data_IF_936275459373
#
_entry.id   IF_936275459373
#
_cell.length_a   1.000
_cell.length_b   1.000
_cell.length_c   1.000
_cell.angle_alpha   90.00
_cell.angle_beta   90.00
_cell.angle_gamma   90.00
#
_symmetry.space_group_name_H-M   'P 1'
#
loop_
_entity.id
_entity.type
_entity.pdbx_description
1 polymer ?
#
# COMPACT_ATOMS: atom_id res chain seq x y z
N UNK A 1 -3.33 14.90 -1.07
CA UNK A 1 -2.74 14.58 0.17
C UNK A 1 -2.75 13.25 0.29
N UNK A 2 -2.46 11.60 0.08
CA UNK A 2 -2.54 10.79 0.68
C UNK A 2 -2.15 10.74 2.07
N UNK A 3 -3.55 10.97 3.16
CA UNK A 3 -3.30 10.96 4.57
C UNK A 3 -2.21 9.07 5.41
N UNK A 4 -2.69 8.44 4.54
CA UNK A 4 -2.42 7.02 4.57
C UNK A 4 -1.03 6.56 4.05
N UNK A 5 -0.68 7.40 2.67
CA UNK A 5 0.27 7.01 1.74
C UNK A 5 2.07 6.94 3.33
N UNK A 6 3.03 5.82 2.75
CA UNK A 6 3.62 5.54 3.32
C UNK A 6 5.13 4.49 3.18
N UNK A 7 6.04 4.55 3.83
CA UNK A 7 7.07 3.67 3.09
C UNK A 7 7.45 2.86 4.66
N UNK A 8 7.46 1.51 4.64
CA UNK A 8 8.44 0.88 5.97
C UNK A 8 9.76 0.78 5.25
N UNK A 9 10.56 1.63 6.18
CA UNK A 9 12.21 1.60 6.07
C UNK A 9 13.07 1.42 6.75
N UNK A 10 14.03 1.47 7.15
CA UNK A 10 14.92 1.24 8.30
C UNK A 10 15.89 1.93 7.57
N UNK A 11 17.11 3.23 8.71
CA UNK A 11 18.20 3.94 8.86
C UNK A 11 19.61 2.75 9.50
N UNK A 12 19.12 1.35 9.52
CA UNK A 12 19.95 0.47 10.35
C UNK A 12 20.27 -0.04 11.25
N UNK A 13 19.42 1.21 12.31
CA UNK A 13 19.32 1.36 14.09
C UNK A 13 17.56 0.89 13.74
N UNK A 14 16.57 1.57 13.30
CA UNK A 14 15.13 1.42 13.93
C UNK A 14 14.58 1.32 12.63
N UNK A 15 13.46 0.87 12.81
CA UNK A 15 12.19 0.94 11.35
C UNK A 15 11.57 1.95 11.90
N UNK A 16 10.92 2.55 10.49
CA UNK A 16 10.17 3.72 10.27
C UNK A 16 9.50 3.78 9.42
N UNK A 17 8.44 4.44 9.16
CA UNK A 17 7.29 5.08 8.52
C UNK A 17 7.89 5.84 7.27
N UNK A 18 8.43 6.58 6.89
CA UNK A 18 8.69 7.56 5.95
C UNK A 18 7.26 7.90 4.69
N UNK A 19 6.64 9.20 4.98
CA UNK A 19 5.89 9.63 4.29
C UNK A 19 6.22 9.03 2.77
N UNK A 20 5.23 8.46 1.88
CA UNK A 20 5.20 8.29 0.52
C UNK A 20 4.15 8.79 -0.38
N UNK A 21 3.71 9.62 -1.24
CA UNK A 21 2.95 9.63 -1.92
C UNK A 21 2.42 9.53 -3.41
N UNK A 22 3.00 8.38 -3.56
CA UNK A 22 2.42 7.27 -4.58
C UNK A 22 1.65 6.04 -4.22
N UNK A 23 0.48 5.49 -4.45
CA UNK A 23 -0.19 4.42 -4.73
C UNK A 23 0.72 3.04 -5.10
N UNK A 24 1.26 2.57 -4.85
CA UNK A 24 2.09 1.42 -5.49
C UNK A 24 0.90 0.15 -5.92
N UNK A 25 0.70 -0.32 -7.22
CA UNK A 25 0.03 -1.44 -7.27
C UNK A 25 0.33 -2.48 -6.63
N UNK A 26 -0.58 -3.72 -6.56
CA UNK A 26 -0.51 -5.01 -6.02
C UNK A 26 0.60 -5.42 -7.37
N UNK A 27 1.49 -6.49 -6.80
CA UNK A 27 2.15 -7.59 -7.89
C UNK A 27 1.86 -7.68 -8.90
N UNK A 28 0.67 -8.56 -8.28
CA UNK A 28 -0.04 -9.05 -9.96
C UNK A 28 -0.66 -8.26 -10.61
N UNK A 29 -1.17 -6.65 -10.37
CA UNK A 29 -1.57 -5.37 -11.22
C UNK A 29 -0.06 -5.22 -12.17
N UNK A 30 0.49 -4.97 -10.90
CA UNK A 30 1.75 -4.05 -11.64
C UNK A 30 2.43 -4.73 -12.61
N UNK A 31 2.72 -6.49 -12.71
CA UNK A 31 3.52 -7.14 -13.75
C UNK A 31 2.51 -6.85 -14.95
N UNK A 32 1.51 -6.41 -15.15
CA UNK A 32 0.31 -6.11 -16.43
C UNK A 32 0.63 -4.79 -17.02
N UNK A 33 1.14 -4.04 -15.92
CA UNK A 33 1.85 -2.12 -16.33
C UNK A 33 2.71 -2.62 -17.80
N UNK A 34 3.04 -2.12 -18.76
CA UNK A 34 4.33 -2.11 -19.30
C UNK A 34 5.39 -0.93 -19.07
N UNK A 35 6.65 -2.09 -18.17
CA UNK A 35 7.70 -0.98 -17.73
C UNK A 35 7.28 -0.70 -16.27
N UNK A 36 6.03 -1.35 -15.86
CA UNK A 36 6.01 -1.20 -14.25
C UNK A 36 7.38 -1.99 -13.80
N UNK A 37 7.57 -1.86 -12.59
CA UNK A 37 8.59 -2.99 -11.45
C UNK A 37 7.48 -2.84 -10.27
N UNK A 38 8.17 -3.93 -9.69
CA UNK A 38 7.15 -4.75 -8.46
C UNK A 38 7.48 -3.75 -7.15
N UNK A 39 6.94 -2.62 -7.10
CA UNK A 39 6.94 -2.32 -5.93
C UNK A 39 6.56 -2.55 -4.69
N UNK A 40 7.44 -2.20 -3.64
CA UNK A 40 6.29 -2.29 -2.30
C UNK A 40 5.47 -2.02 -1.69
N UNK A 41 4.40 -2.39 -0.57
CA UNK A 41 3.33 -1.66 -0.75
C UNK A 41 3.30 -0.91 -0.26
N UNK A 42 2.20 0.57 -0.32
CA UNK A 42 2.53 2.55 -0.11
C UNK A 42 1.31 2.90 1.03
N UNK A 43 0.49 2.36 1.32
CA UNK A 43 -0.39 2.36 2.13
C UNK A 43 -0.26 1.85 3.85
N UNK A 44 -0.47 2.73 4.94
CA UNK A 44 -0.47 2.37 5.83
C UNK A 44 -2.42 2.60 6.82
N UNK A 45 -2.07 0.93 7.13
CA UNK A 45 -3.44 0.64 8.01
C UNK A 45 -3.36 1.48 9.38
N UNK A 46 -3.57 2.24 9.49
CA UNK A 46 -3.08 2.88 10.67
C UNK A 46 -4.65 3.20 11.55
N UNK A 47 -5.73 3.59 10.74
CA UNK A 47 -7.08 3.61 11.42
C UNK A 47 -7.61 2.61 12.10
N UNK A 48 -7.47 1.91 12.93
CA UNK A 48 -7.87 0.38 13.18
C UNK A 48 -8.10 -0.47 12.25
N UNK A 49 -7.02 -0.66 11.78
CA UNK A 49 -6.65 -1.39 10.63
C UNK A 49 -7.01 -1.38 9.34
N UNK A 50 -7.10 -0.09 9.15
CA UNK A 50 -8.03 0.35 7.96
C UNK A 50 -7.11 1.89 7.21
N UNK A 51 -7.76 1.65 6.08
CA UNK A 51 -7.10 3.36 5.38
C UNK A 51 -7.65 3.63 4.70
N UNK A 52 -7.82 5.41 5.08
CA UNK A 52 -9.27 6.19 4.58
C UNK A 52 -8.86 6.23 2.97
N UNK A 53 -9.68 5.68 2.53
CA UNK A 53 -9.30 6.16 0.37
C UNK A 53 -10.48 6.70 0.14
N UNK A 54 -10.08 7.89 -1.04
CA UNK A 54 -10.73 8.72 -1.66
C UNK A 54 -10.61 8.25 -2.86
N UNK A 55 -11.97 7.72 -3.73
CA UNK A 55 -11.87 7.59 -5.49
C UNK A 55 -12.05 8.95 -5.83
N UNK A 56 -11.80 8.30 -7.09
CA UNK A 56 -12.06 9.63 -8.48
C UNK A 56 -13.41 10.08 -8.46
N UNK A 57 -14.15 9.38 -8.16
CA UNK A 57 -15.41 10.24 -8.26
C UNK A 57 -16.06 10.76 -6.92
N UNK A 58 -14.98 10.93 -6.08
CA UNK A 58 -14.77 11.76 -4.98
C UNK A 58 -15.84 11.06 -3.48
N UNK A 59 -16.09 9.29 -3.77
CA UNK A 59 -16.49 8.59 -2.48
C UNK A 59 -15.55 8.24 -1.87
N UNK A 60 -15.56 8.61 -0.48
CA UNK A 60 -14.34 8.25 0.67
C UNK A 60 -15.27 6.85 1.18
N UNK A 61 -14.18 5.93 1.62
CA UNK A 61 -14.59 4.94 1.93
C UNK A 61 -13.35 4.22 3.23
N UNK A 62 -13.35 3.68 4.64
CA UNK A 62 -12.01 3.03 5.20
C UNK A 62 -12.29 1.69 4.60
N UNK A 63 -11.21 1.19 4.04
CA UNK A 63 -10.94 0.36 3.49
C UNK A 63 -9.72 -1.37 4.24
N UNK A 64 -9.92 -2.22 4.47
CA UNK A 64 -9.27 -2.98 5.10
C UNK A 64 -8.23 -3.81 4.28
N UNK A 65 -7.03 -4.05 4.67
CA UNK A 65 -5.66 -4.32 4.30
C UNK A 65 -6.09 -5.94 3.77
N UNK A 66 -5.98 -6.27 2.26
CA UNK A 66 -5.80 -7.63 2.09
C UNK A 66 -4.64 -8.21 1.96
N UNK A 67 -3.84 -7.50 1.60
CA UNK A 67 -2.33 -7.87 1.11
C UNK A 67 -1.38 -7.51 1.66
N UNK A 68 0.02 -8.07 2.21
CA UNK A 68 0.94 -7.23 2.70
C UNK A 68 2.55 -8.42 2.29
N UNK A 69 3.49 -7.46 2.58
CA UNK A 69 4.94 -8.40 2.66
C UNK A 69 5.71 -8.75 3.83
N UNK A 70 6.17 -9.64 3.88
CA UNK A 70 6.99 -9.71 5.00
C UNK A 70 8.69 -9.05 5.44
N UNK A 71 9.16 -9.49 4.21
CA UNK A 71 10.66 -9.35 3.99
C UNK A 71 10.42 -7.73 2.96
N UNK A 72 11.02 -6.67 3.69
CA UNK A 72 11.29 -5.77 2.41
C UNK A 72 12.55 -5.86 2.32
N UNK A 73 12.86 -4.91 1.32
CA UNK A 73 14.21 -4.43 0.55
C UNK A 73 14.92 -3.86 1.31
N UNK A 74 14.13 -2.45 2.47
CA UNK A 74 14.50 -1.87 3.06
C UNK A 74 15.07 -2.66 4.79
N UNK A 75 14.89 -4.18 4.48
CA UNK A 75 15.26 -4.20 5.60
C UNK A 75 14.25 -4.37 6.37
N UNK A 76 12.79 -4.51 6.60
CA UNK A 76 12.06 -4.08 7.57
C UNK A 76 10.87 -5.23 7.12
N UNK A 77 9.51 -5.50 8.25
CA UNK A 77 8.83 -6.59 8.02
C UNK A 77 7.41 -5.14 7.75
N UNK A 78 7.19 -5.42 6.89
CA UNK A 78 5.91 -4.04 6.35
C UNK A 78 4.32 -4.87 6.85
N UNK A 79 4.09 -6.06 6.88
CA UNK A 79 3.14 -6.28 7.43
C UNK A 79 2.78 -5.80 8.95
N UNK A 80 3.37 -6.18 9.80
CA UNK A 80 4.02 -5.85 10.92
C UNK A 80 3.97 -4.48 11.54
N UNK A 81 4.47 -3.68 10.79
CA UNK A 81 4.33 -2.24 10.56
C UNK A 81 3.10 -1.51 10.18
N UNK A 82 1.93 -2.46 9.41
CA UNK A 82 0.37 -1.68 8.99
C UNK A 82 0.52 -1.37 7.40
N UNK A 83 1.54 -2.05 6.90
CA UNK A 83 1.57 -1.56 5.59
C UNK A 83 0.77 -2.32 4.65
N UNK A 84 0.40 -2.30 3.65
CA UNK A 84 -0.01 -3.08 2.80
C UNK A 84 -0.92 -2.72 1.28
N UNK A 85 -1.70 -3.78 0.60
CA UNK A 85 -2.59 -2.59 -0.21
C UNK A 85 -4.30 -3.85 0.45
N UNK A 86 -5.33 -2.51 -0.30
CA UNK A 86 -6.61 -3.16 0.28
C UNK A 86 -6.85 -4.03 -1.28
N UNK A 87 -7.89 -4.38 -1.07
CA UNK A 87 -8.72 -5.36 -2.47
C UNK A 87 -9.36 -4.21 -3.21
N UNK A 88 -9.34 -5.22 -4.92
CA UNK A 88 -8.66 -5.93 -5.24
C UNK A 88 -7.12 -6.04 -5.41
N UNK A 89 -6.27 -7.33 -5.15
CA UNK A 89 -5.10 -6.95 -5.05
C UNK A 89 -4.69 -8.08 -6.26
N UNK A 90 -5.93 -8.46 -6.89
CA UNK A 90 -5.33 -9.71 -8.58
C UNK A 90 -6.53 -9.03 -9.78
N UNK A 91 -6.39 -9.35 -10.49
CA UNK A 91 -7.51 -9.02 -11.84
C UNK A 91 -7.13 -7.74 -12.06
N UNK A 92 -7.86 -7.25 -12.64
CA UNK A 92 -7.81 -6.43 -14.33
C UNK A 92 -8.14 -4.85 -13.75
N UNK A 93 -9.13 -4.76 -13.30
CA UNK A 93 -9.59 -3.27 -12.81
C UNK A 93 -8.66 -2.49 -11.77
N UNK A 94 -8.13 -1.16 -11.58
CA UNK A 94 -7.13 -0.71 -10.76
C UNK A 94 -8.82 -0.22 -9.73
N UNK A 95 -8.27 -0.23 -8.77
CA UNK A 95 -9.66 0.71 -7.37
C UNK A 95 -10.66 0.87 -7.94
N UNK A 96 -11.82 0.31 -8.09
CA UNK A 96 -13.35 0.80 -8.04
C UNK A 96 -14.28 0.54 -7.11
N UNK A 97 -14.46 1.53 -6.73
CA UNK A 97 -15.72 1.72 -5.84
C UNK A 97 -17.12 1.02 -6.55
N UNK A 98 -17.44 -0.22 -6.06
CA UNK A 98 -18.56 -0.91 -6.45
C UNK A 98 -19.49 -0.05 -5.27
#
# INVERSE_FOLDING_TARGET
MFADGGLAASDGARAFIAEYAFLEPPPALSRRIPGAFELEPSLHFRHQSQTLTVFVDGHVRPLRRALSIRNSIYGVNPEAMGMGWFAPVEGDTYYDPE
#
